data_IF_110422618079
#
_entry.id   IF_110422618079
#
_cell.length_a   1.000
_cell.length_b   1.000
_cell.length_c   1.000
_cell.angle_alpha   90.00
_cell.angle_beta   90.00
_cell.angle_gamma   90.00
#
_symmetry.space_group_name_H-M   'P 1'
#
loop_
_entity.id
_entity.type
_entity.pdbx_description
1 polymer ?
#
# COMPACT_ATOMS: atom_id res chain seq x y z
N UNK A 1 23.05 3.86 -39.92
CA UNK A 1 22.73 5.27 -38.66
C UNK A 1 21.59 5.71 -38.30
N UNK A 2 20.82 6.34 -39.22
CA UNK A 2 19.58 6.77 -39.33
C UNK A 2 18.33 5.52 -38.35
N UNK A 3 18.41 4.14 -38.89
CA UNK A 3 17.62 3.19 -38.15
C UNK A 3 18.01 2.61 -36.97
N UNK A 4 19.34 3.06 -36.74
CA UNK A 4 19.96 3.01 -34.72
C UNK A 4 19.07 3.71 -34.19
N UNK A 5 19.07 5.02 -34.37
CA UNK A 5 18.51 6.08 -33.82
C UNK A 5 17.00 5.91 -33.80
N UNK A 6 16.42 5.38 -35.04
CA UNK A 6 14.83 5.15 -34.82
C UNK A 6 14.58 4.34 -33.66
N UNK A 7 15.53 3.04 -33.93
CA UNK A 7 15.57 2.02 -32.52
C UNK A 7 15.23 2.38 -31.15
N UNK A 8 16.55 3.60 -31.05
CA UNK A 8 16.65 3.91 -29.48
C UNK A 8 15.99 4.93 -29.14
N UNK A 9 15.11 5.55 -30.27
CA UNK A 9 14.01 6.60 -29.98
C UNK A 9 12.96 5.92 -29.30
N UNK A 10 12.86 4.62 -30.10
CA UNK A 10 11.26 4.01 -29.75
C UNK A 10 11.55 2.90 -28.56
N UNK A 11 12.83 2.59 -28.35
CA UNK A 11 13.06 1.94 -27.17
C UNK A 11 13.46 2.91 -25.58
N UNK A 12 13.74 4.11 -25.90
CA UNK A 12 13.40 5.29 -24.66
C UNK A 12 11.79 5.88 -24.25
N UNK A 13 11.02 6.00 -25.53
CA UNK A 13 10.02 6.50 -25.46
C UNK A 13 8.85 4.95 -25.01
N UNK A 14 9.09 3.74 -24.85
CA UNK A 14 8.95 2.65 -24.76
C UNK A 14 9.37 2.42 -23.12
N UNK A 15 10.85 3.08 -22.48
CA UNK A 15 11.25 2.74 -21.09
C UNK A 15 10.40 4.17 -20.37
N UNK A 16 9.94 5.20 -21.30
CA UNK A 16 9.21 6.48 -20.90
C UNK A 16 7.95 6.35 -20.68
N UNK A 17 7.48 5.23 -21.44
CA UNK A 17 5.80 4.74 -21.26
C UNK A 17 5.96 3.60 -19.84
N UNK A 18 6.88 3.44 -19.93
CA UNK A 18 6.95 2.32 -18.86
C UNK A 18 7.42 2.89 -17.02
N UNK A 19 7.73 3.93 -17.02
CA UNK A 19 8.47 4.90 -16.19
C UNK A 19 7.33 5.89 -15.88
N UNK A 20 5.96 5.82 -16.12
CA UNK A 20 5.09 6.68 -15.36
C UNK A 20 4.99 6.12 -14.05
N UNK A 21 5.31 6.82 -13.04
CA UNK A 21 4.90 6.38 -11.22
C UNK A 21 3.75 6.01 -11.75
N UNK A 22 3.32 5.11 -11.18
CA UNK A 22 1.97 4.26 -10.90
C UNK A 22 1.55 5.38 -9.71
N UNK A 23 1.30 6.72 -10.17
CA UNK A 23 -0.18 7.19 -9.17
C UNK A 23 -0.63 6.07 -8.93
N UNK A 24 -1.22 5.71 -7.90
CA UNK A 24 -2.22 4.74 -7.87
C UNK A 24 -3.48 5.62 -7.61
N UNK A 25 -4.16 6.26 -8.34
CA UNK A 25 -5.47 6.86 -8.25
C UNK A 25 -6.12 6.19 -7.36
N UNK A 26 -6.84 6.83 -6.86
CA UNK A 26 -7.95 6.29 -5.78
C UNK A 26 -8.59 5.34 -6.23
N UNK A 27 -9.17 4.96 -7.40
CA UNK A 27 -9.62 4.19 -8.16
C UNK A 27 -8.91 2.80 -8.48
N UNK A 28 -7.92 2.72 -7.79
CA UNK A 28 -6.79 1.13 -8.06
C UNK A 28 -6.97 0.31 -6.17
N UNK A 29 -7.90 0.68 -5.58
CA UNK A 29 -8.14 -0.57 -4.33
C UNK A 29 -8.95 -0.97 -5.52
N UNK A 30 -8.78 -1.35 -6.83
CA UNK A 30 -9.63 -2.42 -7.42
C UNK A 30 -8.91 -3.22 -7.00
N UNK A 31 -9.51 -4.90 -7.40
CA UNK A 31 -9.19 -5.95 -7.66
C UNK A 31 -7.96 -6.48 -7.08
N UNK A 32 -7.55 -7.41 -6.32
CA UNK A 32 -6.26 -7.91 -6.44
C UNK A 32 -4.98 -7.61 -8.08
N UNK A 33 -4.62 -6.86 -7.49
CA UNK A 33 -3.73 -6.68 -8.91
C UNK A 33 -2.64 -8.19 -9.03
N UNK A 34 -2.78 -8.61 -10.37
CA UNK A 34 -1.66 -9.82 -10.31
C UNK A 34 -0.73 -9.22 -10.49
N UNK A 35 0.12 -7.57 -10.31
CA UNK A 35 1.52 -7.56 -9.48
C UNK A 35 1.58 -7.37 -8.16
N UNK A 36 0.99 -8.17 -7.95
CA UNK A 36 1.96 -7.85 -6.28
C UNK A 36 1.68 -6.66 -5.39
N UNK A 37 1.22 -5.73 -5.89
CA UNK A 37 1.14 -4.42 -5.17
C UNK A 37 0.55 -4.30 -3.33
N UNK A 38 1.46 -3.99 -2.69
CA UNK A 38 1.33 -3.92 -1.31
C UNK A 38 0.43 -2.17 -1.22
N UNK A 39 -0.76 -2.06 -0.70
CA UNK A 39 -1.67 -0.80 -0.24
C UNK A 39 -1.08 -0.32 1.73
N UNK A 40 -0.79 0.59 1.62
CA UNK A 40 -0.59 1.74 2.73
C UNK A 40 -1.24 2.12 3.45
N UNK A 41 -1.79 1.87 4.77
CA UNK A 41 -2.98 2.36 5.24
C UNK A 41 -2.69 3.35 6.18
N UNK A 42 -2.94 4.09 6.30
CA UNK A 42 -2.28 5.33 8.12
C UNK A 42 -3.36 5.32 8.73
N UNK A 43 -3.53 4.55 10.04
CA UNK A 43 -4.22 4.62 10.65
C UNK A 43 -4.45 6.21 11.58
N UNK A 44 -5.55 7.01 11.15
CA UNK A 44 -5.86 8.44 12.24
C UNK A 44 -5.42 9.24 11.36
N UNK A 45 -3.99 9.16 10.60
CA UNK A 45 -3.62 9.62 9.94
C UNK A 45 -1.63 10.26 10.36
N UNK A 46 -1.44 10.41 9.87
CA UNK A 46 0.69 10.37 10.72
C UNK A 46 0.71 10.84 12.01
N UNK A 47 -0.20 10.30 13.34
CA UNK A 47 0.21 10.95 14.54
C UNK A 47 0.93 11.14 15.24
N UNK A 48 2.43 10.11 14.44
CA UNK A 48 3.88 10.16 15.00
C UNK A 48 4.06 11.68 15.24
N UNK A 49 3.28 12.13 14.09
CA UNK A 49 3.97 13.97 14.21
C UNK A 49 3.35 14.70 14.13
N UNK A 50 1.69 14.77 13.80
CA UNK A 50 0.37 14.84 14.26
C UNK A 50 -0.40 14.59 14.99
N UNK A 51 -1.56 15.38 15.65
CA UNK A 51 -2.34 14.88 16.66
C UNK A 51 -3.02 14.15 15.97
N UNK A 52 -3.50 12.98 15.96
CA UNK A 52 -4.72 11.79 15.93
C UNK A 52 -5.89 12.16 15.22
N UNK A 53 -6.53 11.89 14.08
CA UNK A 53 -7.47 12.73 13.53
C UNK A 53 -7.47 14.20 13.49
N UNK A 54 -6.39 14.65 13.18
CA UNK A 54 -6.49 16.37 13.07
C UNK A 54 -6.00 16.17 11.45
N UNK A 55 -6.72 17.64 10.63
CA UNK A 55 -6.26 17.41 9.48
C UNK A 55 -5.35 17.81 9.21
N UNK A 56 -3.72 18.31 9.81
CA UNK A 56 -2.11 18.22 9.67
C UNK A 56 -2.19 16.66 9.46
N UNK A 57 -2.46 15.81 10.58
CA UNK A 57 -2.50 14.14 10.43
C UNK A 57 -2.39 13.75 9.21
N UNK A 58 -3.98 13.71 8.67
CA UNK A 58 -4.59 13.14 7.32
C UNK A 58 -3.75 13.73 6.24
N UNK A 59 -3.56 15.14 5.95
CA UNK A 59 -2.87 15.81 4.96
C UNK A 59 -1.04 14.85 5.04
N UNK A 60 -0.40 14.88 6.02
CA UNK A 60 0.84 14.64 6.23
C UNK A 60 0.93 13.11 5.74
N UNK A 61 -0.27 12.23 5.80
CA UNK A 61 -0.19 10.93 5.38
C UNK A 61 -0.15 10.64 4.15
N UNK A 62 -0.57 11.65 3.40
CA UNK A 62 -0.92 11.60 1.83
C UNK A 62 0.40 12.55 1.56
N UNK A 63 1.17 12.80 2.15
CA UNK A 63 2.10 14.04 1.12
C UNK A 63 3.37 12.74 1.67
N UNK A 64 3.24 12.07 2.55
CA UNK A 64 3.87 11.06 3.01
C UNK A 64 4.25 10.03 2.04
N UNK A 65 2.71 9.52 0.98
CA UNK A 65 2.52 8.78 0.40
C UNK A 65 1.69 7.41 0.46
N UNK A 66 0.74 7.86 2.04
CA UNK A 66 -0.03 6.58 1.87
C UNK A 66 -1.25 6.34 0.86
N UNK A 67 -1.52 5.14 0.73
CA UNK A 67 -2.67 5.29 -0.60
C UNK A 67 -3.78 5.08 0.07
N UNK A 68 -4.39 4.90 1.74
CA UNK A 68 -5.44 5.38 2.20
C UNK A 68 -4.90 6.00 3.80
N UNK A 69 -6.10 6.42 4.31
CA UNK A 69 -6.12 7.13 5.76
C UNK A 69 -7.25 6.18 6.03
N UNK A 70 -7.08 5.39 7.03
CA UNK A 70 -8.45 5.36 8.07
C UNK A 70 -8.20 6.66 9.27
N UNK A 71 -9.91 6.22 9.17
CA UNK A 71 -10.24 7.50 10.12
C UNK A 71 -11.90 6.45 10.53
N UNK A 72 -11.59 7.10 11.68
CA UNK A 72 -13.35 7.18 12.97
C UNK A 72 -14.25 8.23 12.72
N UNK A 73 -15.73 8.20 12.49
CA UNK A 73 -16.34 9.16 12.44
C UNK A 73 -17.25 9.58 13.51
N UNK A 74 -17.45 10.62 13.57
CA UNK A 74 -18.66 10.81 14.74
C UNK A 74 -19.67 11.52 14.21
N UNK A 75 -20.55 11.96 14.66
CA UNK A 75 -22.01 12.58 14.64
C UNK A 75 -21.91 14.36 15.13
N UNK A 76 -22.11 15.29 14.86
CA UNK A 76 -22.40 16.31 15.48
C UNK A 76 -23.78 16.72 16.20
N UNK A 77 -24.17 17.59 17.24
CA UNK A 77 -25.59 17.39 17.40
C UNK A 77 -26.54 18.39 16.04
N UNK A 78 -25.61 19.15 15.01
CA UNK A 78 -26.37 19.64 13.98
C UNK A 78 -26.31 18.36 12.84
N UNK A 79 -25.64 17.37 13.24
CA UNK A 79 -25.47 16.69 11.91
C UNK A 79 -24.38 16.05 11.35
N UNK A 80 -23.76 17.01 11.51
CA UNK A 80 -22.01 17.17 10.58
C UNK A 80 -21.65 15.74 11.71
N UNK A 81 -20.19 15.32 10.20
CA UNK A 81 -19.24 14.72 10.82
C UNK A 81 -17.93 15.39 11.17
N UNK A 82 -17.28 14.62 12.63
CA UNK A 82 -16.18 15.02 12.55
C UNK A 82 -15.34 13.30 12.63
N UNK A 83 -14.16 13.78 12.29
CA UNK A 83 -12.68 12.11 12.82
C UNK A 83 -12.87 12.21 14.22
N UNK A 84 -13.07 11.39 14.80
CA UNK A 84 -13.20 10.92 16.66
C UNK A 84 -13.42 9.30 16.58
N UNK A 85 -12.76 8.53 17.20
CA UNK A 85 -12.86 7.09 17.36
C UNK A 85 -13.95 6.96 18.68
N UNK A 86 -13.81 7.97 19.89
CA UNK A 86 -15.52 7.91 20.45
C UNK A 86 -16.11 9.36 20.36
N UNK A 87 -17.64 8.76 21.06
CA UNK A 87 -18.38 10.43 21.36
C UNK A 87 -18.04 11.01 22.21
N UNK A 88 -16.95 10.54 23.25
CA UNK A 88 -16.62 11.39 24.58
C UNK A 88 -15.13 11.66 24.25
N UNK A 89 -15.15 12.88 23.64
CA UNK A 89 -13.97 13.41 23.64
C UNK A 89 -12.30 13.27 24.65
N UNK A 90 -13.00 13.36 26.14
CA UNK A 90 -12.01 12.96 26.58
C UNK A 90 -11.30 11.64 26.75
N UNK A 91 -11.86 10.49 25.72
CA UNK A 91 -11.27 9.19 25.56
C UNK A 91 -10.02 9.59 25.00
N UNK A 92 -9.93 10.51 24.09
CA UNK A 92 -8.75 10.39 23.30
C UNK A 92 -8.00 11.88 23.49
N UNK A 93 -8.65 12.64 23.95
CA UNK A 93 -8.12 14.24 24.53
C UNK A 93 -8.33 14.56 25.79
N UNK A 94 -7.68 14.05 26.93
CA UNK A 94 -8.14 14.18 28.33
C UNK A 94 -8.33 15.50 29.05
N UNK A 95 -8.31 16.50 28.12
CA UNK A 95 -8.74 17.93 29.16
C UNK A 95 -10.24 18.20 29.06
N UNK A 96 -10.75 17.19 27.57
CA UNK A 96 -12.41 17.30 27.26
C UNK A 96 -13.28 15.98 27.97
N UNK A 97 -12.77 15.03 29.38
CA UNK A 97 -13.86 14.14 29.86
C UNK A 97 -14.84 14.79 29.99
N UNK A 98 -15.68 14.10 29.23
CA UNK A 98 -17.26 13.83 29.78
C UNK A 98 -18.13 14.83 28.15
N UNK A 99 -17.16 15.41 27.91
CA UNK A 99 -17.56 16.50 26.39
C UNK A 99 -17.93 15.08 25.31
N UNK A 100 -19.21 15.11 25.50
CA UNK A 100 -19.91 14.20 24.17
C UNK A 100 -19.62 15.14 22.62
N UNK A 101 -19.40 14.45 21.44
CA UNK A 101 -19.23 15.32 19.93
C UNK A 101 -21.24 15.31 19.55
N UNK A 102 -21.71 14.77 20.21
CA UNK A 102 -23.02 14.43 19.72
C UNK A 102 -23.72 15.38 20.25
N UNK A 103 -23.21 16.01 21.50
CA UNK A 103 -24.45 17.63 22.27
C UNK A 103 -23.00 18.66 21.74
N UNK A 104 -22.23 18.59 20.57
CA UNK A 104 -21.54 19.70 20.37
C UNK A 104 -22.05 20.22 18.49
N UNK A 105 -22.14 21.52 18.47
CA UNK A 105 -22.46 21.81 16.81
C UNK A 105 -20.97 21.43 16.49
N UNK A 106 -20.78 21.44 15.11
CA UNK A 106 -19.73 21.61 14.20
C UNK A 106 -18.46 22.72 14.56
N UNK A 107 -19.55 23.53 14.58
CA UNK A 107 -19.04 25.31 14.76
C UNK A 107 -18.25 25.33 16.32
N UNK A 108 -18.63 24.49 17.31
CA UNK A 108 -18.19 24.38 18.49
C UNK A 108 -16.68 23.52 18.88
N UNK A 109 -17.20 21.98 18.27
CA UNK A 109 -15.83 21.37 18.02
C UNK A 109 -15.21 21.77 17.06
N UNK A 110 -15.23 22.41 16.28
CA UNK A 110 -14.26 23.55 15.85
C UNK A 110 -13.11 24.42 15.85
N UNK A 111 -13.38 24.63 17.35
CA UNK A 111 -12.75 25.50 18.14
C UNK A 111 -11.81 24.56 19.41
N UNK A 112 -12.39 23.39 19.35
CA UNK A 112 -11.58 22.31 20.19
C UNK A 112 -10.37 22.33 20.11
N UNK A 113 -9.09 22.45 20.94
CA UNK A 113 -7.79 22.02 20.41
C UNK A 113 -7.40 21.02 20.50
N UNK A 114 -6.84 20.49 20.10
CA UNK A 114 -6.44 18.43 20.62
C UNK A 114 -5.15 18.99 21.20
N UNK A 115 -4.42 17.37 21.94
CA UNK A 115 -3.79 16.83 22.41
C UNK A 115 -2.94 16.30 21.55
N UNK A 116 -1.65 16.18 21.53
CA UNK A 116 -0.37 15.62 20.73
C UNK A 116 -0.24 14.52 21.80
N UNK A 117 0.30 13.08 21.12
CA UNK A 117 0.67 12.12 21.43
C UNK A 117 1.34 11.85 22.54
N UNK A 118 2.10 13.03 23.06
CA UNK A 118 2.41 13.08 24.57
C UNK A 118 1.21 13.92 25.58
N UNK A 119 0.34 14.15 24.82
CA UNK A 119 -0.67 14.51 26.10
C UNK A 119 -0.83 16.04 26.22
N UNK A 120 0.44 16.74 25.46
CA UNK A 120 0.22 18.16 25.25
C UNK A 120 -0.54 18.90 24.12
N UNK A 121 -1.28 20.00 25.05
CA UNK A 121 -2.52 20.78 23.94
C UNK A 121 -1.69 21.61 22.78
N UNK A 122 -2.27 21.17 21.89
CA UNK A 122 -1.83 21.57 20.28
C UNK A 122 -2.55 22.49 19.93
N UNK A 123 -2.14 22.93 18.70
CA UNK A 123 -2.88 24.28 17.73
C UNK A 123 -3.48 23.61 16.81
N UNK A 124 -3.47 22.61 16.80
CA UNK A 124 -4.45 21.31 15.79
C UNK A 124 -5.82 21.33 16.71
N UNK A 125 -6.44 21.26 15.81
CA UNK A 125 -8.13 21.03 15.85
C UNK A 125 -8.70 19.47 15.36
N UNK A 126 -9.85 19.02 16.02
CA UNK A 126 -10.57 18.29 14.80
C UNK A 126 -10.61 18.19 13.57
N UNK A 127 -10.28 17.14 13.03
CA UNK A 127 -10.71 17.49 11.48
C UNK A 127 -12.31 16.79 11.04
N UNK A 128 -12.96 17.99 10.53
CA UNK A 128 -14.51 17.74 10.30
C UNK A 128 -14.03 16.37 8.64
N UNK A 129 -15.32 15.89 8.18
CA UNK A 129 -15.18 14.85 7.51
C UNK A 129 -14.91 15.64 5.60
N UNK A 130 -15.02 16.86 5.94
CA UNK A 130 -15.00 17.53 4.27
C UNK A 130 -13.68 17.81 4.20
N UNK A 131 -12.83 18.16 5.31
CA UNK A 131 -11.33 18.66 5.09
C UNK A 131 -10.66 17.02 4.84
N UNK A 132 -11.33 16.44 5.74
CA UNK A 132 -10.53 14.60 5.16
C UNK A 132 -10.87 14.56 3.69
N UNK A 133 -12.33 14.06 3.34
CA UNK A 133 -12.54 14.26 1.98
C UNK A 133 -11.86 14.63 0.56
N UNK A 134 -11.85 16.25 1.35
CA UNK A 134 -11.39 16.76 -0.01
C UNK A 134 -9.36 16.83 0.01
N UNK A 135 -8.70 16.26 1.30
CA UNK A 135 -7.39 16.38 0.92
C UNK A 135 -7.60 14.80 0.29
N UNK A 136 -8.16 13.66 0.38
CA UNK A 136 -8.01 12.65 -0.43
C UNK A 136 -8.31 12.85 -1.56
N UNK A 137 -9.18 13.46 -2.24
CA UNK A 137 -9.38 14.16 -3.99
C UNK A 137 -7.99 14.93 -4.54
N UNK A 138 -7.42 15.85 -3.36
CA UNK A 138 -6.24 16.72 -3.57
C UNK A 138 -4.78 15.62 -4.24
N UNK A 139 -5.38 14.51 -3.41
CA UNK A 139 -4.14 13.63 -3.21
C UNK A 139 -4.51 12.54 -4.07
N UNK A 140 -5.62 12.20 -5.04
CA UNK A 140 -6.04 11.12 -5.73
C UNK A 140 -5.67 10.12 -4.90
N UNK A 141 -6.20 9.97 -3.75
CA UNK A 141 -5.79 9.03 -2.51
C UNK A 141 -7.28 8.47 -1.72
N UNK A 142 -7.47 7.30 -1.08
CA UNK A 142 -8.47 7.20 -0.20
C UNK A 142 -8.50 7.08 1.03
N UNK A 143 -9.78 7.41 1.05
CA UNK A 143 -10.38 7.56 2.84
C UNK A 143 -11.12 6.46 3.13
N UNK A 144 -10.73 5.52 3.89
CA UNK A 144 -11.45 4.62 4.73
C UNK A 144 -11.87 4.85 5.70
N UNK A 145 -13.70 5.10 6.00
CA UNK A 145 -14.32 5.69 7.11
C UNK A 145 -14.75 4.64 7.83
N UNK A 146 -14.45 4.45 9.06
CA UNK A 146 -14.60 3.61 10.06
C UNK A 146 -15.86 4.41 11.23
N UNK A 147 -16.56 3.03 11.79
CA UNK A 147 -17.41 3.71 13.00
C UNK A 147 -18.30 4.70 12.53
N UNK A 148 -18.46 4.39 10.74
CA UNK A 148 -19.80 5.00 10.10
C UNK A 148 -20.66 4.12 9.89
N UNK A 149 -20.77 3.08 10.33
CA UNK A 149 -21.94 1.99 9.47
C UNK A 149 -23.66 2.43 9.92
N UNK A 150 -23.75 2.71 10.72
CA UNK A 150 -24.86 3.15 11.58
C UNK A 150 -25.56 4.34 10.52
N UNK A 151 -24.78 5.44 10.20
CA UNK A 151 -25.01 6.66 9.35
C UNK A 151 -24.47 6.23 8.01
N UNK A 152 -24.68 4.93 7.24
CA UNK A 152 -24.32 4.81 5.99
C UNK A 152 -24.77 5.62 4.92
N UNK A 153 -26.20 5.59 5.13
CA UNK A 153 -27.09 6.32 4.28
C UNK A 153 -26.95 7.68 4.31
N UNK A 154 -26.46 8.42 5.38
CA UNK A 154 -26.22 9.80 5.20
C UNK A 154 -24.88 9.72 4.71
N UNK A 155 -23.44 9.19 4.96
CA UNK A 155 -22.44 9.05 4.67
C UNK A 155 -22.11 9.22 3.14
N UNK A 156 -23.19 8.39 2.25
CA UNK A 156 -23.07 7.70 1.21
C UNK A 156 -23.78 9.19 0.41
N UNK A 157 -24.70 9.53 0.74
CA UNK A 157 -25.35 10.94 0.46
C UNK A 157 -24.26 12.25 0.67
N UNK A 158 -23.84 12.32 1.89
CA UNK A 158 -22.54 13.27 1.88
C UNK A 158 -21.67 13.17 0.76
N UNK A 159 -20.96 11.70 0.22
CA UNK A 159 -19.91 11.64 -0.23
C UNK A 159 -19.85 11.32 -2.06
N UNK A 160 -21.64 11.26 -2.15
CA UNK A 160 -22.06 11.76 -3.99
C UNK A 160 -22.23 13.15 -3.79
N UNK A 161 -22.45 13.91 -3.50
CA UNK A 161 -22.97 15.38 -2.85
C UNK A 161 -21.21 16.06 -3.15
N UNK A 162 -20.26 15.23 -2.39
CA UNK A 162 -18.81 15.76 -2.21
C UNK A 162 -18.25 15.63 -3.43
N UNK A 163 -18.69 14.42 -4.60
CA UNK A 163 -18.19 13.67 -5.64
C UNK A 163 -17.37 13.14 -5.16
N UNK A 164 -17.07 12.53 -4.49
CA UNK A 164 -15.70 11.53 -3.65
C UNK A 164 -16.06 9.88 -3.67
N UNK A 165 -17.05 9.40 -4.39
CA UNK A 165 -17.15 7.74 -4.11
C UNK A 165 -15.95 7.39 -4.80
N UNK A 166 -15.31 7.45 -5.42
CA UNK A 166 -14.13 7.39 -5.76
C UNK A 166 -12.69 7.03 -4.79
N UNK A 167 -12.78 8.02 -3.83
CA UNK A 167 -11.92 8.37 -2.81
C UNK A 167 -12.47 8.07 -1.80
N UNK A 168 -13.26 7.63 -1.32
CA UNK A 168 -14.02 7.23 -0.25
C UNK A 168 -14.39 5.58 -0.03
N UNK A 169 -14.24 4.75 0.92
CA UNK A 169 -14.23 3.72 0.99
C UNK A 169 -14.90 3.18 2.65
N UNK A 170 -16.08 2.77 2.94
CA UNK A 170 -16.50 2.38 4.37
C UNK A 170 -16.31 1.14 4.69
N UNK A 171 -15.55 1.22 5.96
CA UNK A 171 -15.17 -0.43 6.93
C UNK A 171 -16.42 -0.76 7.80
N UNK A 172 -16.48 -2.16 8.10
CA UNK A 172 -17.89 -2.27 8.46
C UNK A 172 -17.65 -3.81 9.08
N UNK A 173 -17.93 -4.03 10.46
CA UNK A 173 -18.16 -5.48 11.12
C UNK A 173 -19.56 -5.88 10.48
N UNK A 174 -20.46 -5.59 9.66
CA UNK A 174 -22.06 -5.53 9.33
C UNK A 174 -22.29 -7.01 8.73
N UNK A 175 -23.01 -7.57 8.79
CA UNK A 175 -23.58 -8.89 8.43
C UNK A 175 -23.57 -8.72 7.20
N UNK A 176 -23.00 -10.18 6.21
CA UNK A 176 -23.08 -10.20 4.75
C UNK A 176 -24.90 -9.42 3.81
N UNK A 177 -25.50 -10.05 4.74
CA UNK A 177 -27.04 -9.71 3.76
C UNK A 177 -26.66 -7.86 3.83
N UNK A 178 -26.43 -7.35 5.44
CA UNK A 178 -26.54 -5.64 5.32
C UNK A 178 -25.82 -4.75 4.28
N UNK A 179 -24.18 -5.99 4.16
CA UNK A 179 -23.58 -5.44 3.11
C UNK A 179 -23.81 -5.63 2.03
N UNK A 180 -24.83 -6.24 1.35
CA UNK A 180 -25.43 -6.61 0.08
C UNK A 180 -26.73 -5.52 0.01
N UNK A 181 -27.02 -5.56 0.82
CA UNK A 181 -28.50 -5.02 0.55
C UNK A 181 -28.05 -3.05 0.51
N UNK A 182 -27.22 -2.33 1.63
CA UNK A 182 -26.18 -1.39 0.91
C UNK A 182 -26.21 -1.30 -0.23
N UNK A 183 -24.91 -2.18 -0.76
CA UNK A 183 -24.50 -2.38 -1.90
C UNK A 183 -25.53 -2.23 -3.12
N UNK A 184 -26.60 -2.99 -3.24
CA UNK A 184 -27.59 -2.25 -3.76
C UNK A 184 -28.57 -1.33 -3.80
N UNK A 185 -28.40 -0.85 -2.44
CA UNK A 185 -28.83 0.61 -2.70
C UNK A 185 -28.19 1.57 -3.30
N UNK A 186 -26.68 1.66 -3.25
CA UNK A 186 -25.83 2.23 -3.57
C UNK A 186 -25.49 1.88 -5.40
N UNK A 187 -25.92 1.26 -5.96
CA UNK A 187 -25.98 0.64 -7.05
C UNK A 187 -24.30 -0.05 -7.19
N UNK A 188 -23.72 -0.36 -6.06
CA UNK A 188 -22.49 -1.19 -6.19
C UNK A 188 -21.63 0.46 -6.11
N UNK A 189 -21.49 1.40 -6.52
CA UNK A 189 -20.76 2.49 -6.34
C UNK A 189 -20.16 2.89 -5.20
N UNK A 190 -20.23 2.52 -4.31
CA UNK A 190 -19.46 2.68 -2.95
C UNK A 190 -18.61 1.10 -2.89
N UNK A 191 -17.51 1.74 -2.28
CA UNK A 191 -16.52 0.33 -1.82
C UNK A 191 -16.74 0.10 -0.63
N UNK A 192 -16.36 -1.39 0.00
CA UNK A 192 -16.73 -1.98 1.52
C UNK A 192 -15.42 -2.65 1.99
N UNK A 193 -14.64 -2.42 3.05
CA UNK A 193 -14.01 -3.22 3.97
C UNK A 193 -14.60 -3.74 4.52
N UNK A 194 -14.75 -5.25 4.30
CA UNK A 194 -15.41 -6.36 5.26
C UNK A 194 -14.73 -6.31 6.68
N UNK A 195 -15.19 -6.21 7.79
CA UNK A 195 -13.75 -6.90 8.81
C UNK A 195 -14.30 -7.95 9.68
N UNK A 196 -13.46 -8.81 9.82
CA UNK A 196 -13.75 -10.23 10.47
C UNK A 196 -12.55 -10.51 11.73
N UNK A 197 -13.15 -10.35 13.15
CA UNK A 197 -12.47 -10.15 13.90
C UNK A 197 -13.00 -11.38 14.91
N UNK A 198 -12.01 -12.31 15.04
CA UNK A 198 -12.23 -13.83 15.54
C UNK A 198 -11.24 -15.03 15.82
N UNK A 199 -11.53 -15.90 16.74
CA UNK A 199 -10.51 -16.77 17.18
C UNK A 199 -11.27 -17.98 16.80
N UNK A 200 -12.40 -18.39 15.84
CA UNK A 200 -12.90 -19.46 15.51
C UNK A 200 -12.47 -19.30 14.76
N UNK A 201 -11.81 -21.61 14.66
CA UNK A 201 -10.42 -21.86 13.69
C UNK A 201 -11.74 -22.62 12.48
N UNK A 202 -12.85 -23.17 12.53
CA UNK A 202 -13.88 -23.34 11.49
C UNK A 202 -14.08 -23.14 10.58
N UNK A 203 -14.96 -21.18 10.64
CA UNK A 203 -15.30 -20.79 10.24
C UNK A 203 -15.45 -19.90 9.87
N UNK A 204 -13.80 -19.06 9.52
CA UNK A 204 -13.40 -18.17 9.21
C UNK A 204 -12.88 -17.65 7.33
N UNK A 205 -12.70 -18.81 6.87
CA UNK A 205 -12.69 -18.78 5.40
C UNK A 205 -13.85 -19.19 4.55
N UNK A 206 -15.25 -19.54 5.18
CA UNK A 206 -16.38 -19.47 4.93
C UNK A 206 -16.74 -17.69 5.18
N UNK A 207 -16.87 -16.99 6.15
CA UNK A 207 -16.98 -16.04 6.65
C UNK A 207 -16.39 -14.97 5.61
N UNK A 208 -14.86 -15.02 5.22
CA UNK A 208 -14.01 -14.46 4.32
C UNK A 208 -14.92 -14.74 2.83
N UNK A 209 -15.41 -15.69 2.39
CA UNK A 209 -15.73 -16.13 1.30
C UNK A 209 -17.05 -15.35 1.31
N UNK A 210 -17.92 -15.44 2.17
CA UNK A 210 -19.10 -14.78 2.11
C UNK A 210 -19.41 -13.23 2.53
N UNK A 211 -18.64 -12.81 2.61
CA UNK A 211 -17.76 -10.81 2.55
C UNK A 211 -17.23 -11.19 1.19
N UNK A 212 -16.50 -11.45 0.43
CA UNK A 212 -15.48 -11.62 -1.09
C UNK A 212 -17.10 -11.85 -1.81
N UNK A 213 -17.94 -12.72 -1.76
CA UNK A 213 -19.23 -12.82 -2.37
C UNK A 213 -20.55 -11.44 -2.31
N UNK A 214 -20.40 -11.06 -1.16
CA UNK A 214 -21.35 -9.84 -0.76
C UNK A 214 -20.91 -8.33 -1.38
N UNK A 215 -19.44 -8.43 -2.01
CA UNK A 215 -19.11 -7.45 -3.13
C UNK A 215 -17.87 -6.44 -2.12
N UNK A 216 -17.35 -7.60 -0.92
CA UNK A 216 -16.36 -6.28 -0.17
C UNK A 216 -14.91 -6.53 -1.15
N UNK A 217 -14.89 -5.29 -1.28
CA UNK A 217 -13.34 -4.99 -2.18
C UNK A 217 -12.41 -5.64 -0.97
N UNK A 218 -11.86 -5.30 -0.05
CA UNK A 218 -11.13 -5.41 0.84
C UNK A 218 -11.77 -6.32 1.94
N UNK A 219 -11.36 -7.18 2.68
CA UNK A 219 -11.74 -8.26 3.66
C UNK A 219 -10.26 -8.06 4.93
N UNK A 220 -10.51 -7.44 5.80
CA UNK A 220 -9.50 -7.33 7.19
C UNK A 220 -9.84 -8.07 7.60
N UNK A 221 -8.98 -8.53 8.14
CA UNK A 221 -8.78 -9.64 9.14
C UNK A 221 -8.06 -9.43 10.39
N UNK A 222 -8.64 -9.71 11.46
CA UNK A 222 -7.94 -9.78 12.70
C UNK A 222 -8.23 -10.90 13.91
N UNK A 223 -7.14 -10.73 14.89
CA UNK A 223 -7.49 -11.49 16.24
C UNK A 223 -5.90 -11.63 16.96
N UNK A 224 -6.24 -11.70 18.12
CA UNK A 224 -5.50 -11.97 19.28
C UNK A 224 -4.73 -12.79 19.05
N UNK A 225 -5.08 -14.22 18.48
CA UNK A 225 -4.43 -15.37 18.84
C UNK A 225 -3.08 -15.44 17.92
N UNK A 226 -2.21 -15.79 18.44
CA UNK A 226 -0.64 -15.44 17.09
C UNK A 226 -0.52 -16.98 16.05
N UNK A 227 -1.67 -18.04 17.20
CA UNK A 227 -1.56 -19.10 16.08
C UNK A 227 -3.24 -18.84 15.42
N UNK A 228 -3.51 -18.25 15.02
CA UNK A 228 -4.66 -17.55 14.29
C UNK A 228 -4.77 -18.55 12.97
N UNK A 229 -5.96 -18.75 12.31
CA UNK A 229 -6.33 -18.96 10.96
C UNK A 229 -5.62 -18.35 9.89
N UNK A 230 -6.12 -16.96 10.51
CA UNK A 230 -5.82 -16.02 9.36
C UNK A 230 -4.87 -15.61 9.15
N UNK A 231 -3.75 -16.42 9.98
CA UNK A 231 -2.49 -16.89 9.34
C UNK A 231 -1.69 -17.77 8.81
N UNK A 232 -2.89 -18.32 8.18
CA UNK A 232 -2.76 -19.38 7.36
C UNK A 232 -2.49 -19.20 5.72
N UNK A 233 -0.82 -18.99 5.29
CA UNK A 233 -0.79 -18.86 4.01
C UNK A 233 -2.17 -20.01 3.02
N UNK A 234 -2.57 -20.80 3.25
CA UNK A 234 -3.36 -21.85 2.64
C UNK A 234 -4.95 -20.73 2.82
N UNK A 235 -4.98 -20.29 3.68
CA UNK A 235 -6.25 -19.67 3.90
C UNK A 235 -6.40 -18.25 3.09
N UNK A 236 -5.73 -17.27 3.15
CA UNK A 236 -4.96 -16.41 2.41
C UNK A 236 -5.23 -16.36 0.81
N UNK A 237 -4.40 -17.80 0.44
CA UNK A 237 -4.54 -17.89 -1.17
C UNK A 237 -5.78 -18.51 -1.76
N UNK A 238 -6.84 -18.53 -1.02
CA UNK A 238 -8.14 -18.52 -1.50
C UNK A 238 -8.80 -16.72 -1.66
N UNK A 239 -8.05 -15.57 -1.07
CA UNK A 239 -8.60 -14.69 -1.63
C UNK A 239 -8.25 -14.20 -3.30
N UNK A 240 -7.07 -14.75 -3.52
CA UNK A 240 -6.79 -14.51 -5.66
C UNK A 240 -7.45 -15.62 -6.65
N UNK A 241 -7.86 -16.85 -6.11
CA UNK A 241 -8.17 -18.04 -6.71
C UNK A 241 -10.03 -18.34 -7.47
N UNK A 242 -10.86 -17.37 -6.73
CA UNK A 242 -11.93 -17.62 -7.13
C UNK A 242 -12.44 -16.44 -7.75
N UNK A 243 -12.20 -15.82 -8.90
CA UNK A 243 -12.70 -14.50 -9.00
C UNK A 243 -12.88 -13.31 -8.71
N UNK A 244 -12.57 -13.59 -7.09
CA UNK A 244 -12.91 -12.86 -6.13
C UNK A 244 -11.53 -11.48 -6.32
N UNK A 245 -11.73 -10.29 -6.91
CA UNK A 245 -10.69 -9.74 -6.70
C UNK A 245 -10.43 -8.95 -5.44
N UNK A 246 -11.06 -9.47 -4.18
CA UNK A 246 -10.86 -8.57 -2.67
C UNK A 246 -9.78 -9.23 -2.29
N UNK A 247 -9.16 -8.13 -1.59
CA UNK A 247 -7.93 -8.25 -1.32
C UNK A 247 -7.76 -8.28 0.31
N UNK A 248 -7.00 -9.04 1.23
CA UNK A 248 -6.78 -9.20 2.21
C UNK A 248 -6.11 -7.87 3.22
N UNK A 249 -6.55 -7.42 4.28
CA UNK A 249 -6.34 -6.35 4.85
C UNK A 249 -6.13 -7.26 6.31
N UNK A 250 -4.92 -6.74 6.89
CA UNK A 250 -4.85 -6.68 8.34
C UNK A 250 -4.01 -5.65 8.34
N UNK A 251 -4.42 -5.31 10.24
CA UNK A 251 -3.85 -3.84 11.00
C UNK A 251 -2.84 -4.08 11.88
N UNK A 252 -1.58 -3.59 12.07
CA UNK A 252 -0.53 -4.19 12.85
C UNK A 252 -0.57 -2.88 13.51
N UNK A 253 -1.52 -2.12 13.82
CA UNK A 253 -1.05 -1.05 14.61
C UNK A 253 -1.26 -1.48 16.34
N UNK A 254 -2.51 -2.36 16.09
CA UNK A 254 -3.33 -2.89 17.49
C UNK A 254 -2.36 -4.37 17.62
N UNK A 255 -1.93 -4.49 18.18
CA UNK A 255 -1.14 -5.88 18.46
C UNK A 255 -2.65 -7.11 18.79
N UNK A 256 -3.77 -6.83 19.09
CA UNK A 256 -4.73 -7.62 19.55
C UNK A 256 -5.01 -7.90 18.32
N UNK A 257 -5.07 -7.02 17.00
CA UNK A 257 -5.96 -7.61 15.58
C UNK A 257 -4.74 -8.50 15.50
N UNK A 258 -3.63 -8.19 15.24
CA UNK A 258 -2.36 -8.97 14.48
C UNK A 258 -1.65 -9.82 14.84
N UNK A 259 -2.40 -10.73 16.33
CA UNK A 259 -2.07 -12.25 16.86
C UNK A 259 -0.56 -11.39 17.83
N UNK A 260 -0.63 -10.37 18.51
CA UNK A 260 0.14 -10.24 19.46
C UNK A 260 1.57 -9.73 18.91
N UNK A 261 1.59 -9.62 17.35
CA UNK A 261 2.55 -8.93 16.67
C UNK A 261 2.94 -7.36 17.04
N UNK A 262 4.28 -6.48 16.79
CA UNK A 262 4.90 -5.40 16.76
C UNK A 262 4.73 -4.91 15.53
N UNK A 263 3.98 -3.38 15.11
CA UNK A 263 4.26 -2.94 14.45
C UNK A 263 5.17 -2.28 13.93
N UNK A 264 6.09 -2.90 13.11
CA UNK A 264 7.75 -3.38 12.46
C UNK A 264 7.74 -3.71 10.86
N UNK A 265 8.76 -3.48 10.38
CA UNK A 265 9.08 -4.32 9.42
C UNK A 265 8.92 -5.58 8.93
N UNK A 266 9.63 -6.54 9.94
CA UNK A 266 9.72 -7.93 10.35
C UNK A 266 8.43 -8.39 10.20
N UNK A 267 7.45 -7.65 11.18
CA UNK A 267 5.65 -7.55 10.73
C UNK A 267 5.15 -7.76 9.68
N UNK A 268 5.55 -6.73 8.64
CA UNK A 268 5.28 -6.59 7.51
C UNK A 268 5.55 -7.89 6.78
N UNK A 269 7.04 -7.94 6.47
CA UNK A 269 7.47 -8.97 5.90
C UNK A 269 6.89 -10.08 6.31
N UNK A 270 6.63 -10.58 7.50
CA UNK A 270 5.66 -11.84 7.47
C UNK A 270 4.18 -11.84 6.90
N UNK A 271 3.66 -11.02 6.93
CA UNK A 271 2.28 -11.13 6.90
C UNK A 271 2.45 -10.66 5.23
N UNK A 272 3.34 -10.00 5.14
CA UNK A 272 2.93 -9.93 3.07
C UNK A 272 3.11 -11.26 2.44
N UNK A 273 4.54 -12.05 3.17
CA UNK A 273 4.49 -13.47 2.12
C UNK A 273 3.50 -14.38 2.45
N UNK A 274 2.58 -14.32 3.71
CA UNK A 274 1.16 -15.17 4.25
C UNK A 274 0.60 -14.98 2.72
N UNK A 275 0.28 -13.41 2.73
CA UNK A 275 -0.52 -13.41 1.49
C UNK A 275 -1.46 -11.78 1.63
N UNK A 276 -1.20 -10.82 3.06
CA UNK A 276 -1.68 -9.69 2.82
C UNK A 276 -1.44 -8.79 2.57
N UNK A 277 -2.30 -7.99 1.45
CA UNK A 277 -1.90 -6.92 0.12
C UNK A 277 -2.19 -5.63 1.00
N UNK A 278 -2.62 -5.19 1.84
CA UNK A 278 -3.08 -3.85 2.53
C UNK A 278 -2.45 -4.36 3.86
N UNK A 279 -2.14 -3.14 4.76
CA UNK A 279 -1.45 -2.80 5.74
C UNK A 279 -1.51 -1.60 6.55
N UNK A 280 -2.18 -2.13 7.60
CA UNK A 280 -2.76 -0.72 8.30
C UNK A 280 -1.42 -0.36 9.68
N UNK A 281 -1.13 0.76 9.80
CA UNK A 281 -0.15 1.02 10.55
C UNK A 281 -0.12 2.25 11.37
N UNK A 282 0.83 2.37 12.06
CA UNK A 282 0.67 3.33 13.10
C UNK A 282 2.07 4.51 12.66
N UNK A 283 2.97 3.45 11.97
CA UNK A 283 3.95 4.02 11.30
C UNK A 283 4.12 4.25 9.61
N UNK A 284 3.55 4.91 9.06
CA UNK A 284 2.79 5.21 7.92
C UNK A 284 4.58 5.34 6.63
N UNK A 285 5.27 5.98 7.88
CA UNK A 285 6.50 6.57 6.99
C UNK A 285 7.16 5.55 6.88
N UNK A 286 7.63 4.82 7.81
CA UNK A 286 8.03 3.42 7.76
C UNK A 286 7.72 2.48 6.79
N UNK A 287 6.49 2.36 6.81
CA UNK A 287 5.65 1.58 5.59
C UNK A 287 5.97 2.26 4.04
N UNK A 288 5.69 3.06 4.16
CA UNK A 288 5.87 3.49 2.88
C UNK A 288 7.53 3.36 2.39
N UNK A 289 8.18 3.62 3.51
CA UNK A 289 9.79 3.78 2.63
C UNK A 289 9.98 1.88 2.80
N UNK A 290 9.49 1.17 2.95
CA UNK A 290 9.43 0.02 2.94
C UNK A 290 8.80 -0.75 1.42
N UNK A 291 7.66 -0.29 1.62
CA UNK A 291 7.17 -0.83 0.09
C UNK A 291 8.05 0.13 -1.12
N UNK A 292 8.80 1.19 -0.86
CA UNK A 292 9.50 1.91 -1.55
C UNK A 292 10.61 1.31 -2.29
N UNK A 293 11.29 0.10 -0.85
CA UNK A 293 12.18 -0.91 -1.23
C UNK A 293 12.09 -1.71 -2.22
N UNK A 294 10.87 -2.44 -1.46
CA UNK A 294 10.05 -3.55 -2.12
C UNK A 294 9.77 -3.07 -4.11
N UNK A 295 9.42 -2.07 -3.98
CA UNK A 295 9.36 -1.53 -5.90
C UNK A 295 10.72 -1.93 -6.43
N UNK A 296 11.70 -0.90 -5.79
CA UNK A 296 13.22 -0.83 -6.55
C UNK A 296 13.67 -2.37 -6.59
N UNK A 297 13.45 -2.93 -5.29
CA UNK A 297 13.89 -4.64 -5.81
C UNK A 297 13.44 -5.08 -6.85
N UNK A 298 11.90 -5.04 -7.29
CA UNK A 298 11.17 -5.79 -7.86
C UNK A 298 12.00 -5.49 -9.74
N UNK A 299 12.22 -4.22 -9.67
CA UNK A 299 12.53 -3.18 -10.63
C UNK A 299 13.82 -3.96 -11.03
N UNK A 300 14.57 -4.11 -9.93
CA UNK A 300 16.26 -4.61 -10.18
C UNK A 300 15.74 -6.32 -10.65
N UNK A 301 15.40 -6.69 -10.31
CA UNK A 301 14.55 -8.13 -10.75
C UNK A 301 14.34 -8.29 -11.75
N UNK A 302 13.95 -7.59 -12.48
CA UNK A 302 13.28 -7.71 -13.84
C UNK A 302 13.67 -7.25 -14.32
N UNK A 303 14.90 -6.43 -14.20
CA UNK A 303 16.21 -6.29 -14.62
C UNK A 303 16.99 -7.34 -15.25
N UNK A 304 17.60 -8.02 -13.76
CA UNK A 304 18.38 -8.75 -14.07
C UNK A 304 17.95 -10.23 -14.86
N UNK A 305 16.49 -10.32 -15.11
CA UNK A 305 15.58 -11.37 -15.52
C UNK A 305 15.71 -11.42 -17.15
N UNK A 306 15.82 -9.89 -17.48
CA UNK A 306 15.67 -9.75 -18.86
C UNK A 306 17.17 -9.94 -19.67
N UNK A 307 18.25 -9.35 -18.72
CA UNK A 307 19.58 -9.64 -18.64
C UNK A 307 19.97 -11.07 -18.83
N UNK A 308 19.63 -11.77 -18.31
CA UNK A 308 19.71 -13.79 -18.37
C UNK A 308 18.99 -14.40 -19.36
N UNK A 309 17.69 -13.70 -19.88
CA UNK A 309 16.94 -14.07 -21.17
C UNK A 309 17.93 -13.63 -22.20
N UNK A 310 18.85 -12.61 -22.76
CA UNK A 310 19.90 -12.51 -24.03
C UNK A 310 20.95 -12.88 -23.50
N UNK A 311 21.40 -13.81 -22.43
CA UNK A 311 22.33 -14.32 -22.90
C UNK A 311 22.88 -15.30 -23.77
N UNK A 312 23.97 -15.50 -24.35
CA UNK A 312 24.09 -16.57 -25.92
C UNK A 312 24.69 -17.68 -25.03
N UNK A 313 23.48 -18.41 -25.34
CA UNK A 313 23.59 -20.08 -24.74
C UNK A 313 24.37 -20.28 -24.87
N UNK A 314 25.13 -20.84 -26.11
CA UNK A 314 25.94 -21.62 -27.07
C UNK A 314 27.63 -21.39 -26.66
N UNK A 315 27.36 -20.43 -25.32
CA UNK A 315 29.10 -20.26 -24.70
C UNK A 315 29.19 -20.55 -23.04
N UNK A 316 27.88 -21.23 -22.88
CA UNK A 316 27.44 -21.59 -21.65
C UNK A 316 27.65 -23.18 -21.42
N UNK A 317 27.83 -23.28 -19.87
CA UNK A 317 28.04 -24.95 -19.87
C UNK A 317 26.86 -25.31 -19.22
N UNK A 318 26.37 -26.90 -19.48
CA UNK A 318 24.72 -27.30 -19.19
C UNK A 318 24.78 -26.72 -17.77
N UNK A 319 25.70 -26.76 -16.65
CA UNK A 319 25.32 -26.84 -15.29
C UNK A 319 25.06 -25.00 -15.18
N UNK A 320 25.76 -24.14 -15.83
CA UNK A 320 25.36 -23.01 -15.68
C UNK A 320 24.08 -22.77 -16.20
N UNK A 321 23.53 -23.16 -16.85
CA UNK A 321 22.36 -22.72 -17.72
C UNK A 321 21.19 -23.47 -17.44
N UNK A 322 21.16 -24.85 -16.61
CA UNK A 322 20.22 -24.85 -15.02
C UNK A 322 20.28 -24.22 -14.27
N UNK A 323 21.75 -23.99 -13.84
CA UNK A 323 21.56 -22.76 -12.71
C UNK A 323 21.08 -21.36 -13.13
N UNK A 324 20.97 -20.84 -13.96
CA UNK A 324 20.19 -19.58 -14.54
C UNK A 324 18.55 -19.75 -14.87
N UNK A 325 18.29 -20.91 -15.31
CA UNK A 325 17.11 -21.95 -15.36
C UNK A 325 16.40 -21.81 -13.89
N UNK A 326 17.04 -22.42 -12.95
CA UNK A 326 16.54 -22.49 -11.73
C UNK A 326 16.49 -20.82 -10.76
N UNK A 327 17.34 -20.32 -11.23
CA UNK A 327 17.16 -18.86 -10.63
C UNK A 327 16.07 -17.91 -11.11
N UNK A 328 15.95 -18.08 -12.58
CA UNK A 328 14.83 -17.50 -13.63
C UNK A 328 13.51 -17.68 -13.05
N UNK A 329 13.27 -19.07 -12.89
CA UNK A 329 11.92 -19.78 -12.22
C UNK A 329 11.67 -19.16 -10.60
N UNK A 330 12.64 -19.15 -9.65
CA UNK A 330 12.39 -18.21 -8.24
C UNK A 330 11.59 -17.02 -8.81
N UNK A 331 13.08 -15.86 -9.46
CA UNK A 331 12.50 -14.89 -10.26
C UNK A 331 10.82 -14.87 -10.64
N UNK A 332 10.98 -15.35 -11.79
CA UNK A 332 9.73 -15.26 -12.07
C UNK A 332 8.36 -15.46 -11.59
N UNK A 333 8.20 -16.10 -10.43
CA UNK A 333 7.69 -16.54 -9.22
C UNK A 333 7.94 -14.75 -8.13
N UNK A 334 8.75 -14.64 -7.73
CA UNK A 334 8.57 -13.64 -6.73
C UNK A 334 8.15 -12.10 -7.68
N UNK A 335 8.24 -12.17 -8.95
CA UNK A 335 7.42 -11.22 -9.35
C UNK A 335 5.95 -10.92 -9.89
N UNK A 336 5.51 -12.61 -9.98
CA UNK A 336 4.26 -13.03 -10.30
C UNK A 336 3.10 -12.80 -9.28
N UNK A 337 4.25 -12.93 -8.24
CA UNK A 337 3.43 -13.49 -6.42
C UNK A 337 3.26 -11.66 -6.02
N UNK A 338 2.76 -11.73 -5.21
CA UNK A 338 2.69 -11.15 -3.47
C UNK A 338 3.88 -11.45 -3.23
N UNK A 339 5.11 -10.30 -3.08
CA UNK A 339 6.20 -10.66 -2.21
C UNK A 339 6.91 -9.92 -1.27
N UNK A 340 7.08 -10.35 0.25
CA UNK A 340 8.10 -9.84 0.71
C UNK A 340 9.21 -8.82 0.51
N UNK A 341 9.82 -7.85 1.22
CA UNK A 341 11.51 -7.47 0.76
C UNK A 341 12.17 -8.85 0.58
N UNK A 342 12.11 -9.16 1.70
CA UNK A 342 13.01 -10.40 2.01
C UNK A 342 13.44 -11.75 0.70
N UNK A 343 12.16 -11.83 0.16
CA UNK A 343 11.63 -12.76 -0.89
C UNK A 343 12.19 -12.32 -2.30
N UNK A 344 12.19 -11.04 -2.77
CA UNK A 344 12.45 -10.41 -3.25
C UNK A 344 14.34 -10.32 -3.52
N UNK A 345 14.79 -9.92 -2.57
CA UNK A 345 16.01 -9.87 -1.93
C UNK A 345 16.99 -11.36 -1.99
N UNK A 346 16.39 -12.34 -1.86
CA UNK A 346 16.62 -13.57 -2.01
C UNK A 346 16.67 -14.02 -3.49
N UNK A 347 15.52 -13.59 -4.47
CA UNK A 347 16.04 -13.69 -5.54
C UNK A 347 16.52 -13.20 -6.23
N UNK A 348 16.43 -12.05 -6.34
CA UNK A 348 17.53 -10.84 -6.74
C UNK A 348 19.26 -11.57 -6.30
N UNK A 349 19.75 -12.28 -5.16
CA UNK A 349 20.29 -12.69 -4.92
C UNK A 349 20.97 -14.01 -5.67
N UNK A 350 20.11 -14.50 -5.86
CA UNK A 350 20.26 -16.14 -6.67
C UNK A 350 20.42 -15.76 -7.99
N UNK A 351 19.62 -15.07 -8.86
CA UNK A 351 19.92 -14.77 -10.18
C UNK A 351 21.30 -14.13 -10.22
N UNK A 352 21.52 -13.38 -9.46
CA UNK A 352 22.55 -12.16 -9.61
C UNK A 352 24.37 -13.53 -9.37
N UNK A 353 23.61 -14.45 -8.28
CA UNK A 353 25.18 -15.85 -8.48
C UNK A 353 25.19 -16.09 -9.51
N UNK A 354 24.13 -16.97 -10.06
CA UNK A 354 23.78 -17.46 -11.23
C UNK A 354 24.71 -16.83 -12.52
N UNK A 355 24.49 -15.23 -12.59
CA UNK A 355 25.19 -14.40 -13.82
C UNK A 355 26.61 -14.44 -13.47
N UNK A 356 26.95 -14.21 -12.56
CA UNK A 356 28.34 -13.94 -11.69
C UNK A 356 28.94 -14.83 -12.40
N UNK A 357 28.86 -16.32 -11.94
CA UNK A 357 29.51 -17.73 -11.85
C UNK A 357 29.27 -18.16 -13.30
N UNK A 358 28.45 -17.44 -14.49
CA UNK A 358 28.80 -17.16 -16.09
C UNK A 358 30.15 -16.56 -16.07
N UNK A 359 29.96 -15.86 -15.90
CA UNK A 359 31.49 -14.54 -16.18
C UNK A 359 32.33 -14.85 -16.11
N UNK A 360 32.20 -15.36 -14.41
CA UNK A 360 34.09 -16.45 -14.04
C UNK A 360 34.17 -17.74 -15.18
N UNK A 361 33.17 -18.57 -15.82
CA UNK A 361 33.31 -19.69 -16.42
C UNK A 361 34.24 -19.15 -17.60
N UNK A 362 33.50 -18.52 -18.32
CA UNK A 362 34.01 -17.53 -19.95
C UNK A 362 34.83 -16.54 -19.66
N UNK A 363 35.88 -16.16 -18.16
CA UNK A 363 36.91 -15.91 -18.32
C UNK A 363 37.89 -16.42 -18.36
N UNK A 364 37.54 -17.75 -17.68
CA UNK A 364 38.26 -19.36 -17.26
C UNK A 364 38.37 -20.16 -18.68
N UNK A 365 37.50 -19.36 -19.77
CA UNK A 365 37.56 -20.13 -21.05
C UNK A 365 38.18 -18.97 -22.07
N UNK A 366 38.27 -17.76 -22.02
CA UNK A 366 38.82 -17.05 -22.88
C UNK A 366 40.13 -16.99 -22.21
N UNK A 367 40.99 -17.39 -21.35
CA UNK A 367 42.27 -17.74 -21.04
C UNK A 367 42.67 -18.53 -22.21
N UNK A 368 41.71 -19.50 -22.58
CA UNK A 368 42.16 -20.72 -23.92
C UNK A 368 42.13 -19.97 -25.18
N UNK A 369 41.59 -18.77 -25.54
CA UNK A 369 40.95 -18.33 -26.66
C UNK A 369 39.49 -17.56 -27.00
N UNK A 370 39.88 -16.07 -27.40
CA UNK A 370 38.50 -15.38 -27.86
C UNK A 370 37.27 -14.63 -26.69
N UNK A 371 37.94 -13.22 -26.90
CA UNK A 371 36.38 -12.42 -26.61
C UNK A 371 36.22 -11.74 -25.29
N UNK A 372 36.96 -10.93 -24.99
CA UNK A 372 36.28 -9.94 -23.77
C UNK A 372 34.90 -9.45 -23.85
N UNK A 373 34.51 -9.84 -23.37
CA UNK A 373 33.08 -9.39 -22.54
C UNK A 373 33.15 -8.32 -21.30
N UNK A 374 34.01 -7.12 -21.19
CA UNK A 374 34.63 -6.60 -20.49
C UNK A 374 33.27 -6.47 -19.36
N UNK A 375 34.02 -6.53 -17.81
CA UNK A 375 33.05 -5.96 -16.47
C UNK A 375 32.70 -4.45 -16.82
N UNK A 376 33.29 -3.86 -17.65
CA UNK A 376 32.99 -2.52 -17.51
C UNK A 376 31.53 -2.30 -18.12
N UNK A 377 31.51 -3.59 -19.27
CA UNK A 377 29.72 -3.13 -19.55
C UNK A 377 28.75 -3.40 -18.80
N UNK A 378 28.48 -4.19 -17.91
CA UNK A 378 27.90 -4.39 -16.68
C UNK A 378 27.94 -3.60 -15.29
N UNK A 379 29.18 -2.64 -14.95
CA UNK A 379 29.19 -1.49 -14.39
C UNK A 379 28.49 -0.51 -14.94
N UNK A 380 28.88 -0.14 -16.41
CA UNK A 380 28.08 0.91 -17.09
C UNK A 380 26.35 0.81 -17.08
N UNK A 381 25.63 -0.22 -16.73
CA UNK A 381 24.47 -0.87 -16.90
C UNK A 381 23.81 -0.10 -15.92
N UNK A 382 24.60 -0.40 -14.55
CA UNK A 382 24.61 -0.22 -13.23
C UNK A 382 24.40 1.07 -13.29
N UNK A 383 25.87 1.98 -13.78
CA UNK A 383 26.34 3.06 -13.37
C UNK A 383 25.05 3.75 -14.15
N UNK A 384 24.38 4.04 -15.31
CA UNK A 384 23.36 4.10 -15.90
C UNK A 384 22.07 4.09 -15.33
N UNK A 385 21.90 2.96 -14.88
CA UNK A 385 20.04 3.07 -14.22
C UNK A 385 20.66 3.95 -12.74
N UNK A 386 21.38 3.79 -12.13
CA UNK A 386 22.18 4.69 -11.04
C UNK A 386 21.32 6.17 -11.15
N UNK A 387 22.31 6.83 -12.52
CA UNK A 387 22.39 8.08 -13.03
C UNK A 387 20.74 8.44 -13.33
N UNK A 388 19.81 7.54 -14.17
CA UNK A 388 18.37 7.92 -14.31
C UNK A 388 17.42 8.39 -12.95
N UNK A 389 17.90 7.18 -12.08
CA UNK A 389 17.01 7.51 -10.52
C UNK A 389 17.43 8.68 -10.13
N UNK A 390 19.17 8.97 -9.84
CA UNK A 390 19.54 10.35 -9.52
C UNK A 390 18.56 11.13 -10.69
N UNK A 391 18.84 11.04 -11.59
CA UNK A 391 17.98 12.21 -12.51
C UNK A 391 16.91 12.72 -12.65
N UNK A 392 15.91 11.86 -11.72
CA UNK A 392 14.45 11.33 -11.43
C UNK A 392 14.55 12.12 -10.06
N UNK A 393 14.91 11.40 -9.37
CA UNK A 393 14.83 12.48 -7.97
C UNK A 393 15.33 13.77 -8.32
N UNK A 394 16.04 14.68 -8.94
CA UNK A 394 16.46 16.04 -8.93
C UNK A 394 15.12 16.17 -10.26
N UNK A 395 14.90 15.93 -10.89
CA UNK A 395 13.46 16.60 -11.34
C UNK A 395 12.30 16.70 -10.32
N UNK A 396 12.39 15.66 -9.63
CA UNK A 396 11.32 15.86 -8.73
C UNK A 396 11.52 16.92 -7.59
N UNK A 397 12.53 17.01 -7.30
CA UNK A 397 13.06 18.10 -6.22
C UNK A 397 13.09 19.74 -6.93
N UNK A 398 13.15 19.78 -8.21
CA UNK A 398 13.35 21.07 -9.11
C UNK A 398 11.16 21.60 -9.48
N UNK A 399 10.89 20.29 -9.55
CA UNK A 399 9.19 20.81 -9.82
C UNK A 399 8.46 21.20 -8.87
N UNK A 400 9.50 20.44 -7.38
CA UNK A 400 9.11 20.96 -6.14
C UNK A 400 8.75 22.14 -5.81
N UNK A 401 10.74 22.57 -6.44
CA UNK A 401 10.72 24.24 -5.50
C UNK A 401 10.10 24.78 -6.65
N UNK A 402 9.72 24.95 -8.10
CA UNK A 402 8.63 25.61 -8.92
C UNK A 402 7.74 25.93 -8.59
N UNK A 403 7.21 24.81 -7.81
CA UNK A 403 5.63 24.43 -7.06
C UNK A 403 5.58 25.51 -5.63
N UNK A 404 6.83 25.87 -4.96
CA UNK A 404 6.72 26.61 -3.71
C UNK A 404 6.84 27.69 -4.39
N UNK A 405 8.03 27.96 -5.75
CA UNK A 405 8.20 29.25 -5.65
C UNK A 405 6.78 30.48 -6.99
N UNK A 406 5.94 29.63 -6.54
CA UNK A 406 4.63 30.15 -7.87
C UNK A 406 3.16 30.37 -6.92
N UNK A 407 3.40 30.13 -5.66
CA UNK A 407 2.65 30.42 -4.64
C UNK A 407 2.55 31.64 -4.17
N UNK A 408 1.37 33.02 -4.76
CA UNK A 408 1.59 34.03 -4.22
C UNK A 408 1.07 34.13 -2.91
N UNK A 409 1.80 35.56 -2.23
CA UNK A 409 1.90 35.99 -0.92
C UNK A 409 0.70 36.75 -0.63
#
# INVERSE_FOLDING_TARGET
>A
MKALKKLFTLALAALIAAGTTLCVSAADIGPYSENGKIISVSHGGNWGEYPIYSKAAVESAFELGADCVSVSVKRTADGQFVLCKDNDLGKLYAPYKGQLISALSLEQVSQIRITDSFGALSDNRLCDLADAVDAAKRFDRTLIIDDGWEYRKELYSYIVDKDAVSNTVIRTDASKGDIKEFLALTGGALRIVGSYYGNIIFNARSYVTSLSKAGCAIVELGTKNPFGVIFNKSMLSAFGKNNYLTRAMISTYDPDLCGQRTDTESTWNDLIDRGYSVIETNDIKGLVNYIGRISSLRTELMTLTASAEKLDKNNCSAKSLQEISDAKAVAAQALTTLSSHEALAEAKHNITLALNDLSVSNENHVRKGVLKISAGKIIAVILVTAAIVAGQVYTYKMQRKKKAAKSPS
#
